data_IF_730084427411
#
_entry.id   IF_730084427411
#
_cell.length_a   1.000
_cell.length_b   1.000
_cell.length_c   1.000
_cell.angle_alpha   90.00
_cell.angle_beta   90.00
_cell.angle_gamma   90.00
#
_symmetry.space_group_name_H-M   'P 1'
#
loop_
_entity.id
_entity.type
_entity.pdbx_description
1 polymer ?
#
# COMPACT_ATOMS: atom_id res chain seq x y z
N UNK A 1 16.51 21.51 1.52
CA UNK A 1 16.84 20.38 0.84
C UNK A 1 17.03 19.56 1.44
N UNK A 2 15.66 18.55 2.44
CA UNK A 2 15.67 17.49 3.05
C UNK A 2 15.93 16.30 2.47
N UNK A 3 17.20 16.05 1.76
CA UNK A 3 17.03 14.59 1.05
C UNK A 3 17.31 12.81 2.33
N UNK A 4 17.28 13.66 3.79
CA UNK A 4 17.66 12.30 4.40
C UNK A 4 16.28 12.28 4.94
N UNK A 5 14.95 13.11 4.95
CA UNK A 5 13.71 12.63 5.42
C UNK A 5 13.11 11.87 4.53
N UNK A 6 13.50 12.43 2.57
CA UNK A 6 12.97 11.54 1.44
C UNK A 6 13.40 9.97 1.80
N UNK A 7 14.20 9.55 2.24
CA UNK A 7 14.97 8.25 2.34
C UNK A 7 14.45 7.07 3.48
N UNK A 8 13.97 8.05 4.55
CA UNK A 8 13.42 7.25 5.95
C UNK A 8 12.09 7.59 5.09
N UNK A 9 11.08 8.55 4.84
CA UNK A 9 9.69 7.53 4.01
C UNK A 9 9.83 6.97 2.91
N UNK A 10 10.74 6.74 2.09
CA UNK A 10 10.84 5.89 0.84
C UNK A 10 11.02 4.30 1.60
N UNK A 11 11.89 4.60 2.26
CA UNK A 11 11.96 2.78 3.18
C UNK A 11 10.57 2.75 3.98
N UNK A 12 9.82 3.63 4.89
CA UNK A 12 8.57 3.13 5.24
C UNK A 12 7.62 2.71 4.47
N UNK A 13 7.76 3.87 3.08
CA UNK A 13 6.32 2.97 2.39
C UNK A 13 6.81 1.82 1.52
N UNK A 14 8.17 1.42 1.40
CA UNK A 14 8.45 0.30 0.87
C UNK A 14 8.33 -0.86 1.82
N UNK A 15 8.87 -0.56 3.03
CA UNK A 15 8.40 -1.93 4.64
C UNK A 15 6.89 -2.16 4.09
N UNK A 16 5.79 -1.23 4.45
CA UNK A 16 4.51 -1.39 4.49
C UNK A 16 3.86 -1.91 2.90
N UNK A 17 4.09 -1.02 2.16
CA UNK A 17 4.19 -1.95 0.81
C UNK A 17 4.13 -3.52 0.60
N UNK A 18 5.53 -3.97 1.40
CA UNK A 18 6.03 -5.81 1.36
C UNK A 18 5.30 -6.22 2.20
N UNK A 19 5.03 -5.88 3.49
CA UNK A 19 4.29 -6.56 4.17
C UNK A 19 2.75 -6.39 3.97
N UNK A 20 2.06 -5.66 3.28
CA UNK A 20 0.88 -5.36 3.01
C UNK A 20 0.85 -6.32 1.68
N UNK A 21 1.67 -6.61 0.69
CA UNK A 21 1.69 -7.88 -0.23
C UNK A 21 1.93 -9.28 -0.04
N UNK A 22 3.27 -9.06 1.16
CA UNK A 22 3.17 -10.68 1.35
C UNK A 22 3.11 -11.21 2.93
N UNK A 23 2.75 -9.93 4.07
CA UNK A 23 3.17 -10.32 5.03
C UNK A 23 1.25 -10.83 5.83
N UNK A 24 1.23 -11.46 7.11
CA UNK A 24 0.00 -11.54 7.83
C UNK A 24 -0.67 -10.65 8.30
N UNK A 25 -1.57 -10.77 8.43
CA UNK A 25 -2.65 -10.00 9.53
C UNK A 25 -2.00 -9.33 10.86
N UNK A 26 -0.65 -10.38 11.49
CA UNK A 26 -0.44 -9.42 12.86
C UNK A 26 0.92 -8.84 12.15
N UNK A 27 1.58 -8.78 11.20
CA UNK A 27 2.49 -8.28 10.61
C UNK A 27 2.14 -6.67 10.11
N UNK A 28 0.86 -6.76 9.49
CA UNK A 28 0.40 -5.47 9.02
C UNK A 28 -0.40 -4.57 10.39
N UNK A 29 -0.79 -5.33 11.13
CA UNK A 29 -1.10 -4.88 13.17
C UNK A 29 0.32 -4.11 13.54
N UNK A 30 1.17 -5.05 13.63
CA UNK A 30 2.39 -4.24 14.18
C UNK A 30 3.21 -3.13 13.21
N UNK A 31 2.94 -3.30 11.66
CA UNK A 31 3.31 -2.13 11.18
C UNK A 31 2.27 -0.99 11.21
N UNK A 32 1.18 -1.02 11.42
CA UNK A 32 0.18 0.26 11.86
C UNK A 32 0.34 0.64 13.01
N UNK A 33 0.97 -0.42 14.20
CA UNK A 33 1.28 0.51 15.23
C UNK A 33 2.31 0.74 15.22
N UNK A 34 3.29 0.45 14.67
CA UNK A 34 5.13 0.96 14.55
C UNK A 34 5.03 2.98 13.72
N UNK A 35 4.27 2.71 12.63
CA UNK A 35 4.11 3.69 11.50
C UNK A 35 3.00 4.63 11.50
N UNK A 36 1.99 4.15 12.27
CA UNK A 36 0.44 4.98 12.28
C UNK A 36 -0.20 5.21 11.29
N UNK A 37 -1.01 4.76 11.28
CA UNK A 37 -2.76 5.13 10.48
C UNK A 37 -2.38 5.83 9.08
N UNK A 38 -1.89 7.25 9.28
CA UNK A 38 -1.77 7.96 8.40
C UNK A 38 -0.74 7.73 7.78
N UNK A 39 0.61 7.21 7.65
CA UNK A 39 1.46 6.86 6.79
C UNK A 39 1.55 5.47 6.35
N UNK A 40 0.75 4.61 7.37
CA UNK A 40 0.35 3.13 6.50
C UNK A 40 -0.60 3.83 5.10
N UNK A 41 -1.65 4.70 5.37
CA UNK A 41 -2.63 5.02 4.24
C UNK A 41 -2.03 5.78 3.11
N UNK A 42 -1.10 6.81 3.38
CA UNK A 42 -0.18 7.38 2.13
C UNK A 42 0.95 6.67 1.16
N UNK A 43 1.15 5.35 1.94
CA UNK A 43 1.87 4.35 1.61
C UNK A 43 1.08 3.41 0.74
N UNK A 44 -0.40 3.17 1.39
CA UNK A 44 -1.17 2.66 0.55
C UNK A 44 -1.34 3.03 -0.87
N UNK A 45 -2.03 4.06 -0.67
CA UNK A 45 -2.38 5.01 -1.56
C UNK A 45 -1.27 5.29 -2.67
N UNK A 46 -0.22 5.13 -2.58
CA UNK A 46 1.00 5.72 -3.08
C UNK A 46 1.02 4.36 -4.57
N UNK A 47 1.08 3.27 -3.21
CA UNK A 47 1.68 1.69 -3.81
C UNK A 47 1.61 1.88 -5.49
N UNK A 48 2.65 0.97 -6.16
CA UNK A 48 2.62 0.90 -7.72
C UNK A 48 1.53 -0.29 -7.72
N UNK A 49 1.63 -1.51 -7.12
CA UNK A 49 0.78 -2.76 -7.46
C UNK A 49 0.99 -3.37 -5.94
N UNK A 50 -0.58 -4.01 -5.87
CA UNK A 50 -0.93 -4.76 -4.95
C UNK A 50 -2.09 -5.73 -5.57
N UNK A 51 -1.55 -6.71 -4.48
CA UNK A 51 -2.73 -8.05 -5.61
C UNK A 51 -4.27 -7.29 -5.13
N UNK A 52 -5.28 -8.01 -5.73
CA UNK A 52 -6.81 -7.76 -5.73
C UNK A 52 -7.25 -8.14 -4.37
N UNK A 53 -7.07 -8.59 -3.81
CA UNK A 53 -7.68 -9.44 -2.79
C UNK A 53 -6.75 -8.34 -1.35
N UNK A 54 -5.38 -8.05 -1.72
CA UNK A 54 -5.23 -6.75 -0.63
C UNK A 54 -5.52 -5.80 -1.06
N UNK A 55 -5.70 -4.95 -2.16
CA UNK A 55 -6.72 -3.69 -1.63
C UNK A 55 -7.84 -3.60 -1.44
N UNK A 56 -8.42 -4.22 -1.54
CA UNK A 56 -10.16 -4.48 -1.39
C UNK A 56 -9.70 -4.82 0.49
N UNK A 57 -8.44 -5.27 1.45
CA UNK A 57 -8.61 -5.80 2.50
C UNK A 57 -8.17 -4.35 2.91
N UNK A 58 -7.02 -3.48 2.07
CA UNK A 58 -6.48 -2.07 2.50
C UNK A 58 -7.71 -1.11 2.61
N UNK A 59 -8.70 -1.12 1.81
CA UNK A 59 -9.16 -0.15 1.59
C UNK A 59 -10.70 -0.38 2.49
N UNK A 60 -11.08 -1.66 2.68
CA UNK A 60 -12.08 -1.74 4.16
C UNK A 60 -10.86 -1.70 5.48
N UNK A 61 -9.50 -1.69 5.84
CA UNK A 61 -8.67 -1.36 6.52
C UNK A 61 -9.02 0.67 6.70
N UNK A 62 -8.67 1.36 6.00
CA UNK A 62 -8.53 2.63 5.74
C UNK A 62 -9.74 3.32 5.72
N UNK A 63 -10.91 2.11 4.59
CA UNK A 63 -12.38 3.23 4.92
C UNK A 63 -12.45 3.90 3.61
N UNK A 64 -11.31 3.77 2.71
CA UNK A 64 -11.08 4.50 1.86
C UNK A 64 -11.36 3.75 0.67
N UNK A 65 -12.65 4.56 -0.81
CA UNK A 65 -12.86 3.72 -1.86
C UNK A 65 -11.48 3.05 -2.70
N UNK A 66 -11.78 2.22 -3.58
CA UNK A 66 -10.67 1.33 -4.47
C UNK A 66 -10.16 2.85 -5.38
N UNK A 67 -10.86 3.55 -6.15
CA UNK A 67 -10.50 4.57 -6.59
C UNK A 67 -9.46 5.85 -6.04
N UNK A 68 -9.26 5.85 -4.66
CA UNK A 68 -8.00 6.43 -4.00
C UNK A 68 -6.61 5.25 -4.39
N UNK A 69 -6.46 4.62 -4.58
CA UNK A 69 -5.37 3.51 -5.08
C UNK A 69 -4.84 3.56 -6.14
N UNK A 70 -3.89 3.94 -6.19
CA UNK A 70 -2.95 4.36 -7.44
C UNK A 70 -2.61 3.00 -8.21
N UNK A 71 -2.38 1.95 -7.47
CA UNK A 71 -2.46 0.73 -7.95
C UNK A 71 -3.38 -0.14 -8.60
N UNK A 72 -4.81 0.32 -8.12
CA UNK A 72 -6.31 0.34 -8.37
C UNK A 72 -6.30 0.70 -10.25
N UNK A 73 -6.22 1.98 -10.08
CA UNK A 73 -5.96 3.04 -11.22
C UNK A 73 -5.81 2.32 -12.35
N UNK A 74 -4.12 2.00 -11.54
CA UNK A 74 -2.94 1.63 -12.93
C UNK A 74 -3.69 0.34 -13.57
N UNK A 75 -4.38 -0.71 -12.69
CA UNK A 75 -4.63 -2.08 -13.03
C UNK A 75 -6.05 -1.72 -14.02
N UNK A 76 -7.28 -0.62 -13.99
CA UNK A 76 -8.07 -0.39 -14.67
C UNK A 76 -7.57 0.56 -15.85
N UNK A 77 -6.61 1.07 -16.02
CA UNK A 77 -6.17 1.72 -17.20
C UNK A 77 -5.28 0.80 -17.94
N UNK A 78 -4.70 -0.40 -17.41
CA UNK A 78 -3.77 -1.48 -18.11
C UNK A 78 -4.26 -3.24 -17.61
N UNK A 79 -5.41 -3.19 -18.19
CA UNK A 79 -6.15 -4.47 -18.38
C UNK A 79 -4.84 -5.45 -18.83
N UNK A 80 -3.69 -5.37 -18.77
CA UNK A 80 -2.93 -6.64 -18.62
C UNK A 80 -3.34 -8.15 -18.91
N UNK A 81 -3.78 -8.68 -20.38
CA UNK A 81 -3.85 -10.13 -20.80
C UNK A 81 -3.82 -10.88 -19.67
N UNK A 82 -4.58 -11.43 -18.71
CA UNK A 82 -4.62 -12.28 -17.68
C UNK A 82 -3.69 -13.58 -18.26
N UNK A 83 -1.81 -14.23 -17.87
CA UNK A 83 -1.78 -15.13 -18.21
C UNK A 83 -2.23 -15.91 -16.98
N UNK A 84 -3.11 -16.36 -17.59
CA UNK A 84 -3.68 -17.52 -15.92
C UNK A 84 -2.49 -18.78 -16.31
#
# INVERSE_FOLDING_TARGET
MDFDKLDYDAKANFVIERVFERGDVEDIRQCRRYYGDEKVTEALLKAKFLPEHRIHLASAMIGKPLEEFRCYILRQLNPGLYPY
#
